data_IF_494554854931
#
_entry.id   IF_494554854931
#
_cell.length_a   1.000
_cell.length_b   1.000
_cell.length_c   1.000
_cell.angle_alpha   90.00
_cell.angle_beta   90.00
_cell.angle_gamma   90.00
#
_symmetry.space_group_name_H-M   'P 1'
#
loop_
_entity.id
_entity.type
_entity.pdbx_description
1 polymer ?
#
# COMPACT_ATOMS: atom_id res chain seq x y z
N UNK A 1 23.24 23.49 -14.92
CA UNK A 1 23.11 23.06 -16.21
C UNK A 1 24.34 23.35 -16.77
N UNK A 2 25.02 22.25 -17.86
CA UNK A 2 25.89 22.02 -18.55
C UNK A 2 25.62 22.07 -20.36
N UNK A 3 26.40 23.36 -21.10
CA UNK A 3 25.71 23.58 -22.27
C UNK A 3 27.61 23.17 -23.06
N UNK A 4 27.66 22.01 -23.65
CA UNK A 4 28.75 21.96 -24.22
C UNK A 4 29.19 23.19 -25.57
N UNK A 5 30.52 23.89 -25.44
CA UNK A 5 30.74 24.57 -26.18
C UNK A 5 30.29 25.23 -27.74
N UNK A 6 31.17 23.54 -28.62
CA UNK A 6 31.36 23.09 -29.60
C UNK A 6 29.78 22.66 -30.83
N UNK A 7 29.40 21.93 -29.47
CA UNK A 7 27.77 21.24 -30.41
C UNK A 7 26.83 21.75 -29.86
N UNK A 8 26.27 22.78 -29.01
CA UNK A 8 25.15 23.26 -28.13
C UNK A 8 25.07 22.26 -27.67
N UNK A 9 25.17 21.13 -27.25
CA UNK A 9 24.88 19.94 -26.39
C UNK A 9 24.36 20.02 -24.64
N UNK A 10 23.37 19.72 -24.55
CA UNK A 10 22.91 20.48 -23.04
C UNK A 10 22.60 19.45 -22.03
N UNK A 11 23.24 19.40 -20.78
CA UNK A 11 22.75 18.56 -20.16
C UNK A 11 22.18 19.44 -18.59
N UNK A 12 21.29 18.96 -18.14
CA UNK A 12 20.25 19.23 -16.92
C UNK A 12 19.96 18.60 -15.69
N UNK A 13 20.42 18.71 -14.71
CA UNK A 13 20.74 18.32 -13.27
C UNK A 13 20.06 19.28 -11.88
N UNK A 14 19.19 18.60 -11.08
CA UNK A 14 19.22 19.34 -9.55
C UNK A 14 19.64 18.65 -8.64
N UNK A 15 20.04 18.88 -7.76
CA UNK A 15 20.63 18.36 -6.22
C UNK A 15 20.04 19.32 -4.92
N UNK A 16 19.78 18.81 -4.05
CA UNK A 16 19.16 19.17 -2.72
C UNK A 16 20.94 19.36 -1.93
N UNK A 17 22.22 18.88 -2.60
CA UNK A 17 23.49 19.22 -2.00
C UNK A 17 24.06 19.47 -3.42
N UNK A 18 24.24 20.67 -3.93
CA UNK A 18 25.03 21.34 -4.97
C UNK A 18 26.18 20.53 -5.02
N UNK A 19 27.36 20.68 -3.79
CA UNK A 19 28.50 20.23 -3.64
C UNK A 19 28.87 18.71 -3.58
N UNK A 20 27.78 18.20 -3.07
CA UNK A 20 28.46 16.87 -3.48
C UNK A 20 28.09 16.24 -5.05
N UNK A 21 26.72 16.99 -5.32
CA UNK A 21 26.84 16.15 -7.17
C UNK A 21 27.95 16.97 -7.60
N UNK A 22 28.75 18.10 -7.24
CA UNK A 22 29.78 18.44 -7.94
C UNK A 22 30.80 18.04 -8.20
N UNK A 23 31.39 17.23 -6.40
CA UNK A 23 32.45 16.14 -5.89
C UNK A 23 32.21 15.39 -7.14
N UNK A 24 31.17 14.58 -7.20
CA UNK A 24 30.54 13.45 -7.75
C UNK A 24 31.17 13.84 -9.54
N UNK A 25 30.64 15.09 -9.89
CA UNK A 25 31.30 14.92 -11.47
C UNK A 25 32.53 15.39 -11.67
N UNK A 26 33.52 15.95 -10.35
CA UNK A 26 34.72 16.54 -10.85
C UNK A 26 36.11 14.70 -10.29
N UNK A 27 35.34 14.30 -9.29
CA UNK A 27 36.36 13.24 -8.91
C UNK A 27 36.15 11.81 -9.30
N UNK A 28 35.38 11.20 -10.27
CA UNK A 28 35.67 10.76 -11.11
C UNK A 28 35.53 9.32 -10.57
N UNK A 29 35.41 9.08 -9.31
CA UNK A 29 34.99 7.67 -8.44
C UNK A 29 34.19 6.76 -9.14
N UNK A 30 33.44 6.93 -10.07
CA UNK A 30 32.50 6.40 -10.55
C UNK A 30 32.31 5.86 -11.84
N UNK A 31 31.03 4.68 -12.13
CA UNK A 31 31.10 4.59 -13.76
C UNK A 31 30.62 5.42 -14.48
N UNK A 32 31.74 5.81 -15.67
CA UNK A 32 31.00 7.04 -16.62
C UNK A 32 29.77 5.64 -17.35
N UNK A 33 29.17 6.37 -17.16
CA UNK A 33 27.84 5.93 -17.85
C UNK A 33 27.06 7.07 -18.42
N UNK A 34 26.03 6.97 -19.47
CA UNK A 34 25.20 7.72 -19.84
C UNK A 34 25.97 8.84 -20.96
N UNK A 35 25.06 9.75 -21.53
CA UNK A 35 26.13 10.66 -22.80
C UNK A 35 26.77 11.70 -22.12
N UNK A 36 26.71 12.64 -20.82
CA UNK A 36 26.73 13.47 -19.98
C UNK A 36 28.70 13.57 -19.40
N UNK A 37 28.84 12.16 -18.89
CA UNK A 37 29.94 11.89 -17.91
C UNK A 37 30.83 11.57 -18.65
N UNK A 38 30.51 10.46 -20.15
CA UNK A 38 31.76 10.34 -20.56
C UNK A 38 32.47 11.30 -21.19
N UNK A 39 31.68 12.34 -21.95
CA UNK A 39 32.22 13.12 -22.82
C UNK A 39 32.20 14.17 -21.65
N UNK A 40 32.27 14.64 -20.46
CA UNK A 40 32.51 15.69 -19.58
C UNK A 40 34.00 15.38 -19.28
N UNK A 41 34.38 13.98 -18.62
CA UNK A 41 35.39 13.61 -18.60
C UNK A 41 36.46 13.40 -19.81
N UNK A 42 36.13 13.13 -21.05
CA UNK A 42 36.95 13.33 -22.04
C UNK A 42 37.32 14.93 -22.09
N UNK A 43 36.53 15.48 -22.51
CA UNK A 43 36.82 17.20 -22.84
C UNK A 43 36.85 18.20 -21.96
N UNK A 44 36.69 17.69 -20.50
CA UNK A 44 37.25 18.52 -19.14
C UNK A 44 35.99 20.05 -18.83
N UNK A 45 35.84 20.87 -17.94
CA UNK A 45 35.50 21.78 -17.98
C UNK A 45 35.46 22.60 -18.50
N UNK A 46 36.41 22.97 -19.35
CA UNK A 46 36.78 23.70 -20.23
C UNK A 46 35.93 23.82 -21.54
N UNK A 47 35.53 22.68 -22.17
CA UNK A 47 34.75 22.77 -23.01
C UNK A 47 33.13 22.88 -22.98
N UNK A 48 32.81 23.23 -21.39
CA UNK A 48 31.47 23.56 -21.05
C UNK A 48 31.35 25.08 -20.49
N UNK A 49 30.24 25.53 -20.89
CA UNK A 49 29.38 26.45 -20.08
C UNK A 49 28.70 25.82 -19.21
N UNK A 50 28.95 26.48 -17.57
CA UNK A 50 28.20 25.61 -16.58
C UNK A 50 27.37 27.03 -15.98
N UNK A 51 26.23 26.87 -15.89
CA UNK A 51 25.05 27.55 -15.35
C UNK A 51 24.47 27.18 -13.78
N UNK A 52 24.67 28.01 -12.88
CA UNK A 52 23.71 26.95 -11.88
C UNK A 52 22.81 28.13 -11.31
N UNK A 53 21.30 27.48 -11.27
CA UNK A 53 20.23 28.49 -10.36
C UNK A 53 20.20 28.03 -8.81
N UNK A 54 20.07 28.89 -8.41
CA UNK A 54 20.18 28.73 -6.85
C UNK A 54 18.74 29.14 -6.64
N UNK A 55 17.68 27.99 -6.10
CA UNK A 55 16.56 28.69 -5.53
C UNK A 55 16.69 28.60 -4.28
N UNK A 56 16.01 30.10 -3.69
CA UNK A 56 15.46 30.49 -2.59
C UNK A 56 15.00 29.58 -1.74
N UNK A 57 15.11 29.11 -0.95
CA UNK A 57 14.88 28.23 0.88
C UNK A 57 13.60 28.92 1.04
N UNK A 58 13.29 30.11 1.20
CA UNK A 58 12.35 30.25 1.36
C UNK A 58 10.91 30.74 0.73
N UNK A 59 11.15 30.51 -0.28
CA UNK A 59 10.46 30.32 -1.67
C UNK A 59 10.66 29.08 -1.98
N UNK A 60 11.03 28.31 -2.39
CA UNK A 60 11.12 27.11 -3.15
C UNK A 60 11.43 26.02 -2.32
N UNK A 61 10.77 25.06 -2.22
CA UNK A 61 10.80 24.12 -2.06
C UNK A 61 11.53 22.93 -3.14
N UNK A 62 11.89 21.72 -2.66
CA UNK A 62 13.32 20.39 -2.98
C UNK A 62 12.33 20.14 -4.43
N UNK A 63 10.89 20.05 -4.21
CA UNK A 63 10.00 19.63 -5.45
C UNK A 63 9.79 20.27 -6.72
N UNK A 64 10.38 22.19 -6.52
CA UNK A 64 10.44 22.92 -7.51
C UNK A 64 11.50 23.18 -8.10
N UNK A 65 12.81 22.68 -7.03
CA UNK A 65 14.08 22.28 -8.26
C UNK A 65 13.70 20.80 -9.25
N UNK A 66 13.26 20.18 -8.94
CA UNK A 66 12.76 18.54 -9.86
C UNK A 66 11.33 19.56 -10.75
N UNK A 67 10.82 20.15 -10.34
CA UNK A 67 9.81 20.83 -11.77
C UNK A 67 10.66 21.34 -12.65
N UNK A 68 11.54 22.42 -12.54
CA UNK A 68 12.65 23.25 -13.41
C UNK A 68 13.64 21.78 -13.77
N UNK A 69 13.90 20.96 -13.40
CA UNK A 69 14.78 19.88 -14.21
C UNK A 69 13.91 19.41 -15.52
N UNK A 70 12.65 19.06 -14.84
CA UNK A 70 11.84 18.64 -15.36
C UNK A 70 11.11 19.28 -16.85
N UNK A 71 11.13 20.65 -16.55
CA UNK A 71 10.90 21.75 -17.83
C UNK A 71 11.75 21.89 -18.68
N UNK A 72 13.35 21.88 -18.30
CA UNK A 72 14.00 21.79 -19.19
C UNK A 72 14.07 21.08 -19.84
N UNK A 73 13.66 19.54 -19.48
CA UNK A 73 14.33 17.77 -19.99
C UNK A 73 13.20 17.97 -21.15
N UNK A 74 11.97 18.60 -21.31
CA UNK A 74 10.77 18.92 -22.27
C UNK A 74 11.54 19.57 -23.54
N UNK A 75 12.55 20.19 -23.30
CA UNK A 75 13.91 20.38 -24.85
C UNK A 75 14.32 19.17 -24.85
N UNK A 76 14.44 19.83 -26.02
CA UNK A 76 15.61 18.56 -27.06
C UNK A 76 16.69 18.56 -26.85
N UNK A 77 16.88 20.35 -26.90
CA UNK A 77 18.39 20.45 -26.92
C UNK A 77 19.30 19.78 -25.65
N UNK A 78 18.26 19.66 -24.73
CA UNK A 78 18.95 18.70 -23.34
C UNK A 78 18.69 17.23 -23.77
N UNK A 79 20.16 16.87 -24.73
CA UNK A 79 20.16 15.81 -25.23
C UNK A 79 21.51 14.87 -24.79
N UNK A 80 22.11 15.47 -23.68
CA UNK A 80 23.29 14.79 -23.25
C UNK A 80 22.47 14.12 -21.87
N UNK A 81 21.08 14.45 -21.70
CA UNK A 81 20.46 13.45 -20.45
C UNK A 81 19.84 12.74 -21.09
N UNK A 82 19.93 11.14 -20.95
CA UNK A 82 19.80 10.02 -21.19
C UNK A 82 18.00 10.00 -20.65
N UNK A 83 18.09 10.08 -19.86
CA UNK A 83 16.51 9.76 -19.04
C UNK A 83 15.58 11.20 -19.64
N UNK A 84 14.40 11.08 -19.76
CA UNK A 84 13.75 12.81 -20.56
C UNK A 84 12.96 13.25 -18.79
N UNK A 85 12.70 11.94 -17.92
CA UNK A 85 12.14 12.22 -16.59
C UNK A 85 12.78 12.46 -15.97
N UNK A 86 12.62 13.50 -15.01
CA UNK A 86 13.01 13.39 -13.58
C UNK A 86 13.12 12.79 -12.38
N UNK A 87 14.17 11.67 -11.82
CA UNK A 87 13.78 11.01 -10.78
C UNK A 87 13.57 11.56 -9.36
N UNK A 88 12.43 11.77 -9.10
CA UNK A 88 11.69 12.49 -7.90
C UNK A 88 12.08 11.48 -7.03
N UNK A 89 13.43 11.44 -5.85
CA UNK A 89 14.25 10.51 -5.76
C UNK A 89 13.18 9.61 -5.18
N UNK A 90 13.51 8.20 -4.80
CA UNK A 90 12.81 6.70 -4.18
C UNK A 90 11.14 7.36 -3.30
N UNK A 91 10.46 7.19 -3.50
CA UNK A 91 9.64 6.97 -2.78
C UNK A 91 9.83 7.08 -1.70
N UNK A 92 9.59 7.90 -0.56
CA UNK A 92 10.14 7.12 1.26
C UNK A 92 9.06 6.22 1.61
N UNK A 93 9.11 5.04 1.27
CA UNK A 93 8.31 3.85 1.21
C UNK A 93 7.35 4.23 2.49
N UNK A 94 6.26 3.58 2.37
CA UNK A 94 5.31 4.09 3.96
C UNK A 94 6.04 3.49 5.07
N UNK A 95 6.24 4.08 6.13
CA UNK A 95 6.57 3.59 7.45
C UNK A 95 5.94 2.16 7.70
N UNK A 96 6.89 1.04 8.47
CA UNK A 96 5.96 0.14 9.10
C UNK A 96 6.77 -0.30 10.47
N UNK A 97 5.46 -0.23 11.33
CA UNK A 97 5.82 -0.97 12.38
C UNK A 97 5.86 -2.02 13.35
N UNK A 98 6.50 -2.52 13.66
CA UNK A 98 6.52 -4.25 14.33
C UNK A 98 6.33 -4.22 15.68
N UNK A 99 5.24 -4.48 16.25
CA UNK A 99 4.27 -4.77 17.75
C UNK A 99 4.12 -6.14 17.97
N UNK A 100 4.25 -6.08 19.11
CA UNK A 100 4.19 -6.99 19.81
C UNK A 100 2.32 -7.31 19.68
N UNK A 101 1.85 -8.34 20.22
CA UNK A 101 -0.07 -8.33 19.32
C UNK A 101 -0.34 -8.05 20.42
N UNK A 102 -0.73 -7.34 21.35
CA UNK A 102 -0.81 -6.43 22.19
C UNK A 102 -0.90 -5.23 22.01
N UNK A 103 -0.48 -4.63 21.08
CA UNK A 103 0.16 -3.45 20.49
C UNK A 103 0.82 -2.35 21.83
N UNK A 104 1.51 -3.08 23.05
CA UNK A 104 1.52 -2.69 24.18
C UNK A 104 3.07 -2.20 23.88
N UNK A 105 3.66 -3.31 23.33
CA UNK A 105 5.52 -2.62 22.84
C UNK A 105 5.66 -2.96 21.08
N UNK A 106 6.63 -1.55 21.27
CA UNK A 106 6.84 -1.52 19.79
C UNK A 106 8.38 -1.91 19.66
N UNK A 107 8.19 -3.07 18.51
CA UNK A 107 10.18 -3.59 18.39
C UNK A 107 11.02 -2.82 17.34
N UNK A 108 10.35 -2.47 16.66
CA UNK A 108 11.24 -2.22 15.41
C UNK A 108 10.15 -1.26 14.63
N UNK A 109 10.77 0.35 14.15
CA UNK A 109 10.01 1.32 13.38
C UNK A 109 10.98 0.97 11.94
N UNK A 110 10.52 0.70 10.86
CA UNK A 110 11.21 0.91 9.22
C UNK A 110 10.79 2.13 8.86
N UNK A 111 11.69 3.10 8.24
CA UNK A 111 11.46 4.24 7.37
C UNK A 111 10.40 3.92 6.23
N UNK A 112 10.73 2.57 5.37
CA UNK A 112 9.97 1.81 4.42
C UNK A 112 9.88 0.42 4.70
N UNK A 113 9.03 0.06 3.84
CA UNK A 113 9.03 -1.67 3.57
C UNK A 113 10.56 -2.40 3.23
N UNK A 114 11.09 -1.11 1.87
CA UNK A 114 12.45 -1.66 1.47
C UNK A 114 13.40 -1.92 2.92
N UNK A 115 13.40 -1.01 3.99
CA UNK A 115 14.19 -0.93 5.05
C UNK A 115 13.71 -2.31 6.01
N UNK A 116 12.73 -2.43 6.08
CA UNK A 116 11.90 -4.03 7.11
C UNK A 116 12.35 -5.30 6.03
N UNK A 117 12.96 -5.20 4.73
CA UNK A 117 13.25 -6.21 4.50
C UNK A 117 15.01 -6.43 4.64
N UNK A 118 15.45 -5.59 4.61
CA UNK A 118 16.36 -5.52 4.34
C UNK A 118 17.44 -6.12 5.87
N UNK A 119 16.53 -5.01 7.20
CA UNK A 119 16.78 -5.61 8.41
C UNK A 119 16.37 -6.66 8.83
N UNK A 120 14.95 -6.51 8.96
CA UNK A 120 14.27 -8.12 9.30
C UNK A 120 13.83 -8.89 8.56
N UNK A 121 14.51 -8.73 7.32
CA UNK A 121 14.22 -10.04 5.85
C UNK A 121 13.53 -10.46 5.94
N UNK A 122 12.16 -8.98 6.08
CA UNK A 122 10.64 -9.57 5.60
C UNK A 122 10.50 -9.31 4.57
N UNK A 123 9.87 -9.92 3.55
CA UNK A 123 9.23 -9.38 1.76
C UNK A 123 8.52 -8.39 1.50
N UNK A 124 8.87 -7.43 1.20
CA UNK A 124 7.80 -6.07 0.98
C UNK A 124 6.34 -6.74 0.57
N UNK A 125 5.93 -8.06 -0.55
CA UNK A 125 4.78 -8.45 -0.31
C UNK A 125 4.33 -9.25 0.77
N UNK A 126 5.25 -10.07 1.81
CA UNK A 126 4.80 -10.13 3.20
C UNK A 126 4.77 -9.50 4.05
N UNK A 127 4.95 -8.31 4.00
CA UNK A 127 4.95 -6.91 4.50
C UNK A 127 3.78 -6.58 4.53
N UNK A 128 3.36 -6.21 3.20
CA UNK A 128 2.13 -5.50 2.68
C UNK A 128 0.76 -6.41 2.65
N UNK A 129 0.77 -7.63 2.64
CA UNK A 129 -0.13 -8.50 3.09
C UNK A 129 -0.59 -8.50 4.28
N UNK A 130 0.56 -8.33 5.13
CA UNK A 130 0.17 -8.75 7.04
C UNK A 130 -0.62 -7.06 7.29
N UNK A 131 0.13 -5.57 7.04
CA UNK A 131 -0.07 -4.94 7.00
C UNK A 131 -1.62 -4.31 6.56
N UNK A 132 -1.95 -5.05 5.27
CA UNK A 132 -3.34 -4.81 4.66
C UNK A 132 -4.18 -5.75 5.33
N UNK A 133 -4.06 -7.05 5.62
CA UNK A 133 -5.32 -7.60 6.48
C UNK A 133 -4.97 -7.89 8.00
N UNK A 134 -4.18 -6.77 8.74
CA UNK A 134 -3.95 -6.51 9.65
C UNK A 134 -3.73 -8.15 10.53
N UNK A 135 -3.22 -9.21 10.36
CA UNK A 135 -3.08 -10.57 10.57
C UNK A 135 -1.68 -10.54 10.80
N UNK A 136 -1.43 -11.22 12.58
CA UNK A 136 -0.37 -11.42 12.94
C UNK A 136 1.17 -12.23 12.02
N UNK A 137 1.88 -11.42 11.71
CA UNK A 137 3.36 -12.06 11.11
C UNK A 137 3.88 -12.94 12.03
N UNK A 138 4.14 -14.19 11.48
CA UNK A 138 4.40 -15.37 12.82
C UNK A 138 3.81 -15.55 13.94
N UNK A 139 2.12 -15.47 13.80
CA UNK A 139 2.00 -15.17 14.62
C UNK A 139 2.07 -14.98 16.39
N UNK A 140 3.09 -13.96 16.51
CA UNK A 140 3.73 -13.08 17.63
C UNK A 140 3.79 -11.14 17.34
N UNK A 141 3.86 -11.19 15.87
CA UNK A 141 4.02 -10.02 15.55
C UNK A 141 2.82 -9.02 14.84
N UNK A 142 2.83 -7.77 15.43
CA UNK A 142 1.66 -7.32 14.47
C UNK A 142 2.59 -6.37 13.41
N UNK A 143 1.99 -6.25 12.25
CA UNK A 143 2.43 -5.16 11.10
C UNK A 143 2.04 -3.98 10.86
N UNK A 144 1.94 -2.90 11.43
CA UNK A 144 1.10 -1.05 11.23
C UNK A 144 1.80 -0.45 10.34
N UNK A 145 0.95 0.43 9.58
CA UNK A 145 1.09 1.57 8.91
C UNK A 145 1.36 2.67 9.53
N UNK A 146 1.39 2.67 10.78
CA UNK A 146 1.02 3.71 11.39
C UNK A 146 1.93 3.40 13.15
N UNK A 147 1.76 4.61 13.90
CA UNK A 147 2.35 4.76 15.13
C UNK A 147 1.18 4.54 16.15
N UNK A 148 1.03 3.48 17.30
CA UNK A 148 0.42 3.56 18.45
C UNK A 148 1.10 4.57 19.44
N UNK A 149 0.44 5.37 19.67
CA UNK A 149 1.50 6.70 21.08
C UNK A 149 1.65 5.81 22.06
N UNK A 150 0.48 4.71 22.56
CA UNK A 150 0.34 4.05 23.86
C UNK A 150 1.50 3.40 23.91
N UNK A 151 2.46 2.67 23.05
CA UNK A 151 2.96 1.84 22.85
C UNK A 151 4.56 1.94 23.78
N UNK A 152 5.14 1.18 24.30
CA UNK A 152 6.75 1.48 25.00
C UNK A 152 6.93 0.51 24.13
N UNK A 153 8.56 1.73 23.50
CA UNK A 153 9.81 1.37 22.86
C UNK A 153 10.36 -0.07 23.74
N UNK A 154 10.70 -1.13 22.35
CA UNK A 154 11.33 -2.31 23.16
C UNK A 154 12.73 -1.87 23.37
N UNK A 155 13.34 -2.45 24.40
CA UNK A 155 15.16 -2.02 24.45
C UNK A 155 15.65 -3.29 23.65
N UNK A 156 14.84 -4.36 23.13
CA UNK A 156 15.62 -5.47 22.43
C UNK A 156 16.23 -5.14 21.61
N UNK A 157 17.60 -5.59 21.43
CA UNK A 157 18.35 -5.23 19.86
C UNK A 157 17.77 -5.64 18.68
N UNK A 158 18.11 -5.28 17.45
CA UNK A 158 17.82 -5.98 16.51
C UNK A 158 18.37 -6.99 15.85
N UNK A 159 19.67 -7.60 16.23
CA UNK A 159 20.09 -8.89 16.44
C UNK A 159 19.72 -9.88 17.07
N UNK A 160 18.85 -9.61 18.13
CA UNK A 160 17.89 -9.95 19.32
C UNK A 160 16.23 -10.25 18.97
N UNK A 161 15.90 -9.44 17.99
CA UNK A 161 14.47 -9.32 17.41
C UNK A 161 14.47 -10.35 15.98
N UNK A 162 15.66 -10.24 15.24
CA UNK A 162 16.19 -11.11 14.30
C UNK A 162 16.05 -12.74 14.54
N UNK A 163 16.45 -13.13 15.93
CA UNK A 163 17.00 -14.27 16.49
C UNK A 163 15.66 -14.73 16.81
N UNK A 164 14.65 -13.77 17.36
CA UNK A 164 13.50 -14.22 17.46
C UNK A 164 12.24 -14.58 16.75
N UNK A 165 12.55 -13.75 15.56
CA UNK A 165 11.79 -13.84 14.37
C UNK A 165 12.08 -15.05 13.27
N UNK A 166 13.50 -15.50 13.69
CA UNK A 166 14.12 -16.73 12.89
C UNK A 166 13.88 -18.10 13.55
N UNK A 167 13.79 -17.65 14.93
CA UNK A 167 13.11 -19.22 15.74
C UNK A 167 11.65 -19.74 15.66
N UNK A 168 11.07 -18.46 15.22
CA UNK A 168 9.34 -18.63 14.87
C UNK A 168 9.00 -18.95 13.71
N UNK A 169 9.78 -18.65 12.55
CA UNK A 169 10.77 -18.94 11.33
C UNK A 169 10.91 -20.62 11.29
N UNK A 170 11.61 -20.79 11.89
CA UNK A 170 11.64 -22.25 12.06
C UNK A 170 10.90 -23.24 12.75
N UNK A 171 10.24 -22.59 13.99
CA UNK A 171 9.13 -22.77 14.78
C UNK A 171 8.35 -23.48 13.26
N UNK A 172 7.49 -22.46 12.96
CA UNK A 172 6.66 -22.77 11.74
C UNK A 172 7.45 -23.90 10.78
N UNK A 173 8.28 -23.37 10.25
CA UNK A 173 8.97 -24.75 9.27
C UNK A 173 9.15 -26.25 9.89
N UNK A 174 9.29 -26.16 10.81
CA UNK A 174 9.30 -27.53 12.12
C UNK A 174 8.24 -28.06 12.48
N UNK A 175 7.25 -27.46 12.44
CA UNK A 175 6.00 -27.87 12.73
C UNK A 175 4.86 -27.72 11.16
N UNK A 176 5.93 -27.63 10.35
CA UNK A 176 5.26 -27.44 8.99
C UNK A 176 3.83 -26.37 8.80
N UNK A 177 4.14 -25.44 8.15
CA UNK A 177 3.18 -24.58 7.97
C UNK A 177 2.38 -24.65 6.45
N UNK A 178 2.12 -26.37 6.12
CA UNK A 178 1.13 -26.77 6.01
C UNK A 178 0.58 -27.28 6.79
N UNK A 179 0.21 -26.46 8.34
CA UNK A 179 -0.89 -26.75 9.03
C UNK A 179 -2.12 -26.99 8.14
N UNK A 180 -2.03 -28.42 7.43
CA UNK A 180 -3.08 -28.44 6.58
C UNK A 180 -4.34 -28.15 7.54
N UNK A 181 -5.52 -27.22 6.94
CA UNK A 181 -6.73 -26.65 7.99
C UNK A 181 -7.07 -28.10 8.04
N UNK A 182 -7.66 -28.29 9.28
CA UNK A 182 -8.17 -29.48 9.71
C UNK A 182 -9.51 -29.15 8.74
N UNK A 183 -10.08 -29.85 8.16
CA UNK A 183 -11.58 -30.02 7.74
C UNK A 183 -12.45 -31.41 8.24
N UNK A 184 -13.67 -30.65 9.06
CA UNK A 184 -14.24 -31.25 8.78
C UNK A 184 -15.79 -31.84 7.88
N UNK A 185 -16.13 -32.78 7.93
CA UNK A 185 -16.69 -33.34 7.12
C UNK A 185 -18.10 -33.78 7.52
N UNK A 186 -19.71 -32.80 7.50
CA UNK A 186 -20.35 -33.77 8.08
C UNK A 186 -21.36 -33.74 7.21
N UNK A 187 -21.75 -35.23 7.51
CA UNK A 187 -22.59 -36.32 6.76
C UNK A 187 -24.11 -35.90 6.65
N UNK A 188 -24.41 -35.47 5.61
CA UNK A 188 -26.15 -34.99 6.02
C UNK A 188 -27.35 -36.07 5.17
N UNK A 189 -28.32 -36.18 5.57
CA UNK A 189 -29.43 -36.81 5.42
C UNK A 189 -29.79 -37.62 4.07
N UNK A 190 -29.49 -38.60 3.65
CA UNK A 190 -29.78 -38.85 2.46
C UNK A 190 -28.83 -39.19 1.58
N UNK A 191 -27.36 -39.18 2.37
CA UNK A 191 -26.24 -39.91 1.74
C UNK A 191 -26.32 -41.25 1.40
N UNK A 192 -26.18 -41.12 0.32
CA UNK A 192 -26.15 -42.93 -0.45
C UNK A 192 -24.66 -43.71 -0.47
N UNK A 193 -23.59 -42.74 0.13
CA UNK A 193 -21.85 -43.67 0.72
C UNK A 193 -21.49 -43.82 1.35
N UNK A 194 -22.43 -43.52 2.71
CA UNK A 194 -22.28 -43.57 4.39
C UNK A 194 -23.68 -44.19 4.89
N UNK A 195 -23.32 -45.19 5.66
CA UNK A 195 -24.36 -45.37 6.31
C UNK A 195 -24.91 -44.01 7.97
N UNK A 196 -23.54 -43.72 8.05
CA UNK A 196 -23.20 -42.56 9.40
C UNK A 196 -23.91 -41.18 9.13
N UNK A 197 -25.08 -41.39 9.48
CA UNK A 197 -26.03 -40.37 8.81
C UNK A 197 -25.98 -39.26 10.54
N UNK A 198 -25.39 -37.75 10.50
CA UNK A 198 -25.65 -36.79 11.00
C UNK A 198 -23.91 -36.72 11.89
N UNK A 199 -22.74 -37.95 11.22
CA UNK A 199 -21.68 -37.64 12.43
C UNK A 199 -20.66 -37.10 11.17
N UNK A 200 -19.97 -36.60 12.30
CA UNK A 200 -18.98 -35.62 11.33
C UNK A 200 -17.83 -35.96 11.55
N UNK A 201 -16.67 -36.08 10.64
CA UNK A 201 -15.43 -36.60 10.13
C UNK A 201 -14.66 -35.36 10.20
N UNK A 202 -13.55 -35.70 10.83
CA UNK A 202 -12.21 -34.98 11.31
C UNK A 202 -11.33 -35.48 10.60
N UNK A 203 -10.75 -34.30 9.75
CA UNK A 203 -9.17 -34.43 8.78
C UNK A 203 -8.37 -33.76 9.18
N UNK A 204 -7.64 -34.19 8.93
CA UNK A 204 -6.30 -33.50 9.25
C UNK A 204 -5.50 -32.31 8.44
N UNK A 205 -6.74 -32.81 6.91
CA UNK A 205 -6.09 -32.13 6.16
C UNK A 205 -7.18 -31.94 4.81
N UNK A 206 -7.16 -30.46 3.95
CA UNK A 206 -8.20 -31.06 2.56
C UNK A 206 -7.73 -32.19 1.54
N UNK A 207 -6.42 -32.21 1.89
CA UNK A 207 -5.76 -33.65 1.06
C UNK A 207 -6.04 -34.85 1.69
N UNK A 208 -6.55 -35.18 2.46
CA UNK A 208 -6.96 -36.40 3.41
C UNK A 208 -8.22 -36.51 3.17
N UNK A 209 -9.03 -35.49 3.46
CA UNK A 209 -10.68 -35.77 2.81
C UNK A 209 -10.70 -35.90 1.42
N UNK A 210 -9.74 -35.12 0.68
CA UNK A 210 -10.21 -35.71 -0.99
C UNK A 210 -9.94 -37.08 -1.24
N UNK A 211 -8.68 -37.31 -0.06
CA UNK A 211 -8.43 -38.88 -0.49
C UNK A 211 -9.34 -39.55 0.37
N UNK A 212 -10.11 -39.62 1.24
CA UNK A 212 -11.01 -39.93 1.87
C UNK A 212 -12.76 -40.01 1.04
N UNK A 213 -12.68 -39.29 0.25
CA UNK A 213 -13.75 -38.73 -0.80
C UNK A 213 -13.35 -39.62 -2.04
N UNK A 214 -12.09 -39.77 -2.59
CA UNK A 214 -11.82 -40.59 -3.40
C UNK A 214 -11.97 -42.54 -3.21
N UNK A 215 -11.58 -42.46 -2.16
CA UNK A 215 -11.77 -43.84 -2.05
C UNK A 215 -13.57 -44.38 -1.60
N UNK A 216 -14.14 -43.36 -1.80
CA UNK A 216 -15.74 -43.80 -1.51
C UNK A 216 -16.42 -43.76 -3.38
N UNK A 217 -15.35 -43.57 -4.05
CA UNK A 217 -15.37 -42.92 -5.63
C UNK A 217 -15.50 -41.71 -6.28
N UNK A 218 -15.51 -40.62 -5.17
CA UNK A 218 -16.18 -39.54 -5.25
C UNK A 218 -14.90 -38.60 -5.89
N UNK A 219 -14.91 -38.49 -6.93
CA UNK A 219 -13.66 -37.64 -7.69
C UNK A 219 -13.95 -35.82 -7.26
N UNK A 220 -13.24 -34.90 -6.93
CA UNK A 220 -13.00 -33.88 -6.92
C UNK A 220 -11.96 -33.24 -6.73
N UNK A 221 -11.63 -32.16 -7.22
CA UNK A 221 -10.78 -31.24 -7.25
C UNK A 221 -10.57 -30.25 -6.08
N UNK A 222 -9.17 -29.94 -5.83
CA UNK A 222 -8.77 -29.54 -4.37
C UNK A 222 -9.65 -28.01 -4.61
N UNK A 223 -9.31 -27.73 -5.73
CA UNK A 223 -10.02 -26.09 -5.79
C UNK A 223 -11.21 -25.55 -5.77
N UNK A 224 -12.42 -26.89 -6.24
CA UNK A 224 -13.59 -26.92 -6.15
C UNK A 224 -13.90 -27.45 -4.67
N UNK A 225 -13.38 -28.12 -4.75
CA UNK A 225 -13.90 -28.77 -3.08
C UNK A 225 -13.45 -27.29 -2.30
N UNK A 226 -12.20 -26.43 -2.37
CA UNK A 226 -11.82 -25.31 -1.11
C UNK A 226 -13.23 -24.02 -1.50
N UNK A 227 -13.39 -24.32 -2.77
CA UNK A 227 -14.56 -23.27 -3.39
C UNK A 227 -15.91 -23.50 -3.06
N UNK A 228 -16.58 -24.76 -2.52
CA UNK A 228 -17.75 -24.85 -1.96
C UNK A 228 -17.40 -24.64 -0.41
N UNK A 229 -16.25 -25.36 -0.20
CA UNK A 229 -15.97 -24.99 1.80
C UNK A 229 -16.53 -23.61 1.73
N UNK A 230 -15.87 -22.83 1.31
CA UNK A 230 -16.28 -21.01 1.27
C UNK A 230 -17.50 -20.78 0.75
N UNK A 231 -18.44 -21.25 -0.12
CA UNK A 231 -19.33 -20.92 -0.43
C UNK A 231 -20.92 -21.52 0.75
N UNK A 232 -20.25 -22.76 1.63
CA UNK A 232 -20.89 -23.56 2.45
C UNK A 232 -21.98 -24.67 1.21
N UNK A 233 -21.69 -25.03 0.24
CA UNK A 233 -21.89 -25.70 -1.07
C UNK A 233 -22.22 -27.37 -0.25
N UNK A 234 -23.00 -27.77 -0.46
CA UNK A 234 -22.92 -29.57 -0.34
C UNK A 234 -22.70 -30.21 -1.56
N UNK A 235 -22.15 -31.69 -1.11
CA UNK A 235 -21.40 -32.05 -2.69
C UNK A 235 -21.73 -33.69 -1.75
N UNK A 236 -22.63 -34.00 -3.15
CA UNK A 236 -23.22 -35.14 -2.87
C UNK A 236 -24.09 -35.59 -1.19
N UNK A 237 -24.42 -34.59 -0.41
CA UNK A 237 -24.90 -35.20 0.71
C UNK A 237 -23.51 -34.90 1.76
N UNK A 238 -22.28 -34.42 1.79
CA UNK A 238 -21.20 -34.50 2.24
C UNK A 238 -21.28 -32.36 2.21
N UNK A 239 -21.53 -31.81 3.40
CA UNK A 239 -20.72 -30.18 3.78
C UNK A 239 -19.46 -30.63 4.72
N UNK A 240 -18.44 -30.08 3.62
CA UNK A 240 -17.06 -29.66 4.14
C UNK A 240 -17.11 -28.72 4.88
N UNK A 241 -16.28 -28.09 5.81
CA UNK A 241 -16.00 -27.03 6.83
C UNK A 241 -14.72 -26.97 6.88
N UNK A 242 -13.66 -25.72 6.81
CA UNK A 242 -12.65 -25.72 7.61
C UNK A 242 -13.18 -25.84 9.19
N UNK A 243 -12.35 -26.67 10.14
CA UNK A 243 -12.55 -26.39 11.20
C UNK A 243 -11.79 -24.64 11.37
N UNK A 244 -12.64 -24.35 13.04
CA UNK A 244 -12.38 -22.74 12.94
C UNK A 244 -10.83 -22.36 13.31
N UNK A 245 -10.00 -21.54 12.70
CA UNK A 245 -8.90 -21.23 12.68
C UNK A 245 -8.48 -21.05 13.80
N UNK A 246 -7.15 -22.09 14.66
CA UNK A 246 -6.73 -21.52 15.70
C UNK A 246 -5.98 -20.33 15.63
N UNK A 247 -6.21 -19.51 15.50
CA UNK A 247 -5.79 -17.70 15.33
C UNK A 247 -5.06 -17.71 17.10
N UNK A 248 -4.15 -17.37 17.52
CA UNK A 248 -3.75 -17.44 18.94
C UNK A 248 -4.80 -16.69 19.46
N UNK A 249 -4.41 -17.38 20.79
CA UNK A 249 -5.56 -16.74 22.05
C UNK A 249 -5.41 -15.37 22.39
N UNK A 250 -6.29 -14.83 22.37
CA UNK A 250 -6.21 -12.93 22.22
C UNK A 250 -6.53 -12.64 21.06
N UNK A 251 -6.81 -13.11 19.52
CA UNK A 251 -6.82 -12.07 18.98
C UNK A 251 -7.84 -11.50 18.52
N UNK A 252 -9.50 -11.82 18.94
CA UNK A 252 -10.23 -11.29 19.82
C UNK A 252 -9.88 -9.48 19.80
N UNK A 253 -9.48 -9.99 21.21
CA UNK A 253 -8.81 -8.80 21.89
C UNK A 253 -7.91 -7.78 20.53
N UNK A 254 -7.03 -8.29 19.91
CA UNK A 254 -6.21 -7.53 19.11
C UNK A 254 -7.01 -6.62 18.19
N UNK A 255 -8.07 -7.12 17.79
CA UNK A 255 -9.29 -6.77 17.03
C UNK A 255 -9.97 -5.59 17.18
N UNK A 256 -10.14 -5.63 18.77
CA UNK A 256 -10.87 -4.71 19.44
C UNK A 256 -9.51 -3.30 19.50
N UNK A 257 -8.40 -3.61 19.77
CA UNK A 257 -7.62 -2.79 20.33
C UNK A 257 -7.23 -2.18 18.79
N UNK A 258 -7.23 -2.77 17.71
CA UNK A 258 -7.10 -1.89 15.97
C UNK A 258 -8.29 -1.00 16.30
N UNK A 259 -9.52 -1.73 16.55
CA UNK A 259 -11.07 -0.46 15.95
C UNK A 259 -10.95 0.24 16.83
N UNK A 260 -10.66 0.52 18.35
CA UNK A 260 -10.68 1.73 19.30
C UNK A 260 -9.52 2.69 18.91
N UNK A 261 -8.44 2.11 18.56
CA UNK A 261 -7.43 2.97 17.78
C UNK A 261 -7.92 3.71 16.40
N UNK A 262 -8.60 2.94 15.66
CA UNK A 262 -9.00 3.66 14.28
C UNK A 262 -10.39 4.78 14.80
N UNK A 263 -11.24 4.26 15.55
CA UNK A 263 -12.14 5.54 16.21
C UNK A 263 -11.62 6.46 16.89
N UNK A 264 -10.43 6.37 17.66
CA UNK A 264 -9.91 7.62 18.13
C UNK A 264 -8.99 8.37 17.73
N UNK A 265 -8.48 7.34 15.90
CA UNK A 265 -8.21 8.13 14.46
C UNK A 265 -9.15 8.91 14.15
N UNK A 266 -9.82 8.33 13.58
CA UNK A 266 -11.14 9.27 13.07
C UNK A 266 -11.63 10.40 13.87
N UNK A 267 -11.90 10.43 15.07
CA UNK A 267 -11.57 11.80 16.33
C UNK A 267 -11.05 12.42 15.70
N UNK A 268 -9.59 12.08 15.75
CA UNK A 268 -8.44 13.01 15.84
C UNK A 268 -8.06 13.71 13.92
N UNK A 269 -8.39 13.01 13.11
CA UNK A 269 -8.37 12.97 11.59
C UNK A 269 -9.40 14.30 10.95
N UNK A 270 -10.33 14.16 12.07
CA UNK A 270 -11.51 15.03 11.49
C UNK A 270 -11.19 16.38 11.72
N UNK A 271 -9.88 16.73 11.87
CA UNK A 271 -9.27 18.29 11.97
C UNK A 271 -8.11 18.31 10.09
N UNK A 272 -8.06 17.08 9.76
CA UNK A 272 -7.06 16.96 8.60
C UNK A 272 -8.41 17.13 7.43
N UNK A 273 -8.44 18.28 7.00
CA UNK A 273 -9.31 18.57 5.67
C UNK A 273 -9.07 18.01 4.60
N UNK A 274 -9.56 17.30 4.38
CA UNK A 274 -9.91 15.22 3.48
C UNK A 274 -9.48 16.50 1.73
N UNK A 275 -8.17 16.50 1.40
CA UNK A 275 -7.93 17.38 0.11
C UNK A 275 -8.58 16.66 -1.15
N UNK A 276 -9.51 15.65 -0.95
CA UNK A 276 -10.40 15.11 -1.74
C UNK A 276 -11.83 15.64 -1.62
N UNK A 277 -12.28 16.06 -0.86
CA UNK A 277 -13.54 16.45 -0.49
C UNK A 277 -13.02 18.30 -0.63
N UNK A 278 -13.05 19.02 -1.55
CA UNK A 278 -13.26 20.10 -1.96
C UNK A 278 -15.03 20.64 -1.53
N UNK A 279 -15.14 21.58 -0.99
CA UNK A 279 -16.60 22.16 -0.82
C UNK A 279 -17.01 22.84 -2.27
N UNK A 280 -18.42 22.42 -2.69
CA UNK A 280 -18.99 22.36 -3.50
C UNK A 280 -20.18 23.85 -2.93
N UNK A 281 -19.73 24.68 -3.52
CA UNK A 281 -20.69 25.91 -3.64
C UNK A 281 -21.99 25.59 -4.95
N UNK A 282 -23.32 25.56 -4.57
CA UNK A 282 -24.68 25.14 -5.81
C UNK A 282 -24.91 26.81 -5.32
N UNK A 283 -25.59 27.09 -6.57
CA UNK A 283 -26.59 28.07 -6.84
C UNK A 283 -27.84 28.36 -7.61
N UNK A 284 -28.45 28.75 -7.27
CA UNK A 284 -30.04 28.72 -8.34
C UNK A 284 -30.71 29.66 -7.89
N UNK A 285 -32.07 30.10 -8.58
CA UNK A 285 -33.05 31.18 -8.92
C UNK A 285 -33.43 31.86 -7.09
N UNK A 286 -33.20 30.68 -6.47
CA UNK A 286 -33.29 30.91 -4.88
C UNK A 286 -32.59 30.07 -3.77
N UNK A 287 -31.70 29.72 -4.22
CA UNK A 287 -30.76 28.59 -3.87
C UNK A 287 -29.37 29.02 -3.76
N UNK A 288 -28.75 29.43 -2.57
CA UNK A 288 -27.38 29.42 -2.57
C UNK A 288 -26.84 28.22 -1.24
N UNK A 289 -26.37 26.85 -1.41
CA UNK A 289 -25.94 26.38 -0.26
C UNK A 289 -24.69 25.29 -0.42
N UNK A 290 -23.64 25.44 0.50
CA UNK A 290 -22.46 24.85 0.69
C UNK A 290 -22.52 23.50 0.67
N UNK A 291 -21.93 22.81 0.32
CA UNK A 291 -21.75 21.61 0.70
C UNK A 291 -20.40 20.79 0.80
N UNK A 292 -20.37 20.33 2.13
CA UNK A 292 -18.67 20.31 2.37
C UNK A 292 -18.18 19.08 1.72
N UNK A 293 -18.77 17.89 0.44
CA UNK A 293 -18.20 16.75 -0.10
C UNK A 293 -19.40 17.04 -1.37
N UNK A 294 -18.70 16.30 -2.86
CA UNK A 294 -19.65 15.73 -3.59
C UNK A 294 -20.64 14.39 -3.05
N UNK A 295 -20.77 13.97 -2.26
CA UNK A 295 -21.86 13.05 -1.86
C UNK A 295 -22.79 14.00 -1.43
N UNK A 296 -22.20 14.60 -0.22
CA UNK A 296 -23.58 15.50 0.34
C UNK A 296 -24.29 16.41 -0.52
N UNK A 297 -23.83 16.71 -1.48
CA UNK A 297 -24.14 17.58 -2.71
C UNK A 297 -25.72 16.32 -3.20
N UNK A 298 -24.72 15.02 -3.56
CA UNK A 298 -25.91 14.30 -4.10
C UNK A 298 -26.94 13.58 -3.40
N UNK A 299 -26.84 13.43 -1.97
CA UNK A 299 -27.32 13.27 -1.29
C UNK A 299 -28.85 14.05 -0.75
N UNK A 300 -28.13 15.08 -0.86
CA UNK A 300 -29.32 16.23 -1.13
C UNK A 300 -30.08 16.72 -2.06
N UNK A 301 -29.62 16.52 -3.19
CA UNK A 301 -30.25 16.90 -4.48
C UNK A 301 -30.78 15.50 -4.43
N UNK A 302 -30.81 14.23 -4.13
CA UNK A 302 -31.84 13.08 -4.45
C UNK A 302 -32.73 13.15 -3.03
N UNK A 303 -32.47 13.56 -2.05
CA UNK A 303 -33.45 13.32 -1.07
C UNK A 303 -34.26 14.66 -0.53
N UNK A 304 -33.53 16.10 -0.81
CA UNK A 304 -34.44 16.91 -0.73
C UNK A 304 -35.09 17.75 -1.87
N UNK A 305 -34.70 17.60 -2.93
CA UNK A 305 -35.52 17.99 -4.25
C UNK A 305 -35.88 17.43 -4.99
N UNK A 306 -35.66 16.14 -4.82
CA UNK A 306 -36.00 15.02 -5.76
C UNK A 306 -35.56 15.10 -6.96
N UNK A 307 -34.04 15.77 -6.95
CA UNK A 307 -33.17 15.58 -8.58
C UNK A 307 -32.60 14.84 -8.65
N UNK A 308 -32.45 13.41 -9.23
CA UNK A 308 -31.52 12.60 -9.70
C UNK A 308 -29.62 13.32 -9.82
N UNK A 309 -29.18 13.17 -9.13
CA UNK A 309 -27.81 14.05 -9.61
C UNK A 309 -26.65 13.11 -9.39
N UNK A 310 -25.93 12.50 -10.58
CA UNK A 310 -25.15 11.44 -10.15
C UNK A 310 -23.86 11.77 -10.50
N UNK A 311 -22.68 11.55 -9.82
CA UNK A 311 -21.37 11.33 -9.54
C UNK A 311 -20.57 12.07 -11.22
N UNK A 312 -20.90 11.61 -12.04
CA UNK A 312 -20.40 11.64 -12.96
C UNK A 312 -20.60 13.56 -14.06
N UNK A 313 -22.32 13.48 -13.33
CA UNK A 313 -22.78 14.81 -14.11
C UNK A 313 -22.60 15.79 -13.11
N UNK A 314 -21.88 15.85 -12.04
CA UNK A 314 -21.73 16.84 -11.15
C UNK A 314 -19.99 17.16 -11.46
N UNK A 315 -19.51 16.07 -11.64
CA UNK A 315 -18.02 16.13 -12.01
C UNK A 315 -18.44 17.24 -12.94
N UNK A 316 -18.72 16.70 -14.49
CA UNK A 316 -19.01 17.78 -15.79
C UNK A 316 -19.20 18.66 -15.50
N UNK A 317 -19.91 18.96 -14.37
CA UNK A 317 -20.91 20.71 -14.10
C UNK A 317 -19.87 21.29 -13.40
N UNK A 318 -19.10 20.43 -12.27
CA UNK A 318 -18.22 21.18 -11.60
C UNK A 318 -17.21 21.77 -12.87
N UNK A 319 -16.45 21.10 -13.86
CA UNK A 319 -15.79 21.45 -14.64
C UNK A 319 -15.86 22.24 -15.98
N UNK A 320 -17.18 22.16 -16.24
CA UNK A 320 -17.36 22.90 -17.47
C UNK A 320 -18.34 24.30 -17.39
N UNK A 321 -18.61 24.03 -15.94
CA UNK A 321 -19.59 25.30 -15.49
C UNK A 321 -21.00 25.83 -16.14
N UNK A 322 -21.89 24.78 -16.93
CA UNK A 322 -22.77 24.57 -17.25
C UNK A 322 -23.83 24.36 -16.12
N UNK A 323 -25.16 24.81 -16.10
CA UNK A 323 -26.36 24.64 -15.73
C UNK A 323 -26.85 23.12 -16.03
N UNK A 324 -27.53 22.78 -14.76
CA UNK A 324 -28.16 21.68 -14.40
C UNK A 324 -29.42 21.90 -13.49
N UNK A 325 -30.41 21.25 -14.71
CA UNK A 325 -31.97 21.85 -13.96
C UNK A 325 -31.90 23.67 -12.84
N UNK A 326 -31.62 24.37 -13.39
CA UNK A 326 -31.75 25.34 -12.78
C UNK A 326 -30.59 25.50 -11.61
N UNK A 327 -29.77 24.74 -11.57
CA UNK A 327 -28.55 24.77 -10.84
C UNK A 327 -27.55 24.71 -11.18
N UNK A 328 -26.11 25.83 -11.23
CA UNK A 328 -25.10 25.82 -10.91
C UNK A 328 -24.04 25.63 -9.96
N UNK A 329 -23.07 24.84 -10.31
CA UNK A 329 -21.84 24.28 -9.34
C UNK A 329 -20.55 24.55 -9.46
N UNK A 330 -19.99 25.48 -8.11
CA UNK A 330 -18.55 25.50 -8.79
C UNK A 330 -17.73 24.96 -8.08
N UNK A 331 -16.42 24.51 -7.15
CA UNK A 331 -15.74 24.10 -6.58
C UNK A 331 -15.34 25.84 -5.46
N UNK A 332 -15.47 26.03 -4.61
CA UNK A 332 -15.02 26.96 -3.84
C UNK A 332 -13.43 26.82 -3.25
#
# INVERSE_FOLDING_TARGET
>A
MFIHKNTGHKYVGSSNLLKRRMDYYFKGDFPLTGKFLPLFHKEGLKAFKLIIFKLDSNKFSSQDALILEQFHLLNKEFNLNTLRVVNAGSSKGDPVYVYDLTCSTLYYRAKSKIELKRVLKIHTETSKKFVDSNLPYLNKFLLLSYPIPTASISNISIEELLGLMQKERQNMYTLGTRRSIHVELEIKEGNTFVDSVGHTLNFDSLTSCIEYLRKLGLTIKRDTLTRYIKKGKVFHNFLCKYSDKALPDNFEQVGLIIDEYLKLKVDKDSLKVNKKNKPILVKGENFEKEFESILSAINYFETSLNIRLDRKTLYLRLKDGGIYKSYYFSYK
#
